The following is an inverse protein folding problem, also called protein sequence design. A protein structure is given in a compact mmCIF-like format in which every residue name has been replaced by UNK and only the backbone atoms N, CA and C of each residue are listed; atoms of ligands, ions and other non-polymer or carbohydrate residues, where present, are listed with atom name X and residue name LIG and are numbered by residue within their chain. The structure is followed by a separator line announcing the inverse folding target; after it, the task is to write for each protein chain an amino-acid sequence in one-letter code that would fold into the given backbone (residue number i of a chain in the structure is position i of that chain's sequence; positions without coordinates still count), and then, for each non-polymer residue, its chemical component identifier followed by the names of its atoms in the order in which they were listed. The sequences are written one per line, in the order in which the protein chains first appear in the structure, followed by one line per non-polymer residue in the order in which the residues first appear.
data_IF_834906837679
#
_entry.id   IF_834906837679
#
_cell.length_a   1.000
_cell.length_b   1.000
_cell.length_c   1.000
_cell.angle_alpha   90.00
_cell.angle_beta   90.00
_cell.angle_gamma   90.00
#
_symmetry.space_group_name_H-M   'P 1'
#
loop_
_entity.id
_entity.type
_entity.pdbx_description
1 polymer ?
#
# COMPACT_ATOMS: atom_id res chain seq x y z
N UNK A 1 7.28 10.37 -17.14
CA UNK A 1 8.15 9.76 -16.63
C UNK A 1 8.17 9.85 -14.68
N UNK A 2 8.14 10.89 -14.19
CA UNK A 2 8.44 10.89 -12.58
C UNK A 2 7.54 9.96 -11.88
N UNK A 3 6.00 9.89 -12.29
CA UNK A 3 4.76 9.27 -11.56
C UNK A 3 5.35 8.09 -11.71
N UNK A 4 5.63 7.36 -13.28
CA UNK A 4 5.42 6.06 -13.16
C UNK A 4 7.48 5.13 -12.38
N UNK A 5 8.52 6.22 -12.27
CA UNK A 5 9.05 6.03 -11.39
C UNK A 5 8.57 5.92 -9.66
N UNK A 6 8.13 6.59 -9.54
CA UNK A 6 7.90 6.59 -8.09
C UNK A 6 7.02 5.60 -7.72
N UNK A 7 5.68 5.09 -8.93
CA UNK A 7 5.20 3.70 -8.64
C UNK A 7 5.52 2.35 -8.67
N UNK A 8 6.97 2.53 -9.70
CA UNK A 8 8.02 0.94 -9.27
C UNK A 8 8.95 0.97 -8.43
N UNK A 9 9.71 2.40 -8.23
CA UNK A 9 10.41 2.49 -6.84
C UNK A 9 9.51 2.58 -5.15
N UNK A 10 8.94 3.65 -5.22
CA UNK A 10 8.34 4.06 -4.18
C UNK A 10 7.30 2.94 -3.74
N UNK A 11 6.80 2.19 -4.43
CA UNK A 11 5.10 1.54 -4.74
C UNK A 11 4.01 2.22 -4.47
N UNK A 12 4.19 3.47 -4.30
CA UNK A 12 3.32 4.62 -3.89
C UNK A 12 2.03 5.13 -4.81
N UNK A 13 1.00 5.26 -4.87
CA UNK A 13 0.37 6.44 -5.69
C UNK A 13 0.79 8.01 -5.41
N UNK A 14 1.48 8.02 -6.66
CA UNK A 14 2.16 9.37 -6.57
C UNK A 14 0.79 10.80 -6.35
N UNK A 15 0.85 11.60 -5.38
CA UNK A 15 0.25 12.55 -5.13
C UNK A 15 0.86 13.63 -6.23
N UNK A 16 0.03 14.27 -7.28
CA UNK A 16 0.61 15.21 -7.90
C UNK A 16 -0.57 16.13 -8.21
N UNK A 17 0.24 17.15 -8.93
CA UNK A 17 -0.93 18.54 -9.08
C UNK A 17 -2.28 18.59 -9.69
N UNK A 18 -2.41 17.59 -10.33
CA UNK A 18 -3.68 16.85 -11.26
C UNK A 18 -4.87 15.72 -10.42
N UNK A 19 -3.76 15.28 -9.06
CA UNK A 19 -4.52 14.14 -8.24
C UNK A 19 -4.33 14.46 -7.16
N UNK A 20 -4.80 15.71 -6.85
CA UNK A 20 -4.67 16.30 -4.83
C UNK A 20 -4.99 15.25 -4.08
N UNK A 21 -5.97 14.40 -4.33
CA UNK A 21 -6.60 13.62 -2.79
C UNK A 21 -6.07 12.43 -2.71
N UNK A 22 -6.09 11.97 -1.40
CA UNK A 22 -5.20 11.02 -0.95
C UNK A 22 -6.30 9.52 -1.75
N UNK A 23 -5.52 8.60 -1.96
CA UNK A 23 -6.15 6.95 -2.02
C UNK A 23 -7.61 6.59 -1.55
N UNK A 24 -7.71 7.78 -0.22
CA UNK A 24 -9.24 7.20 0.84
C UNK A 24 -10.30 7.87 0.09
N UNK A 25 -9.95 8.95 -0.41
CA UNK A 25 -10.90 9.82 -0.39
C UNK A 25 -12.13 9.73 -1.40
N UNK A 26 -11.64 9.05 -2.55
CA UNK A 26 -13.09 8.52 -3.43
C UNK A 26 -13.17 6.96 -3.77
N UNK A 27 -14.89 6.97 -3.79
CA UNK A 27 -15.38 5.56 -3.63
C UNK A 27 -14.90 4.73 -5.15
N UNK A 28 -14.06 5.24 -5.60
CA UNK A 28 -13.79 4.09 -6.78
C UNK A 28 -12.23 3.63 -5.97
N UNK A 29 -12.58 2.28 -6.03
CA UNK A 29 -11.09 1.34 -6.02
C UNK A 29 -9.96 1.78 -6.84
N UNK A 30 -9.40 2.67 -5.45
CA UNK A 30 -8.12 2.81 -6.58
C UNK A 30 -7.15 1.58 -5.89
N UNK A 31 -5.91 1.32 -6.88
CA UNK A 31 -4.99 0.52 -6.82
C UNK A 31 -3.80 1.35 -5.65
N UNK A 32 -4.42 0.79 -4.66
CA UNK A 32 -3.71 0.60 -3.51
C UNK A 32 -2.32 -0.31 -3.38
N UNK A 33 -1.06 0.09 -2.75
CA UNK A 33 0.26 -0.90 -2.53
C UNK A 33 -0.14 -1.09 -0.43
N UNK A 34 0.51 -2.18 -0.69
CA UNK A 34 0.22 -2.22 1.33
C UNK A 34 1.05 -1.49 1.91
N UNK A 35 2.19 -1.28 1.18
CA UNK A 35 3.28 0.25 1.96
C UNK A 35 2.06 1.62 2.07
N UNK A 36 0.82 2.14 1.25
CA UNK A 36 -0.05 3.32 1.24
C UNK A 36 -0.87 2.36 2.61
N UNK A 37 -0.68 1.47 2.89
CA UNK A 37 -2.29 0.67 3.66
C UNK A 37 -1.84 1.01 5.30
N UNK A 38 0.14 0.53 5.20
CA UNK A 38 0.78 1.30 6.59
C UNK A 38 1.16 2.40 6.55
N UNK A 39 1.28 3.13 5.98
CA UNK A 39 1.05 4.29 6.30
C UNK A 39 -0.34 4.84 6.51
N UNK A 40 -1.38 4.66 5.77
CA UNK A 40 -2.63 4.86 6.90
C UNK A 40 -2.57 4.63 7.92
N UNK A 41 -2.14 3.48 8.20
CA UNK A 41 -2.38 2.73 9.42
C UNK A 41 -1.81 4.00 10.56
N UNK A 42 -0.48 4.00 10.00
CA UNK A 42 0.23 5.15 10.95
C UNK A 42 -0.19 6.44 11.29
N UNK A 43 -0.47 7.02 9.86
CA UNK A 43 -1.08 8.34 10.13
C UNK A 43 -2.79 8.41 11.10
N UNK A 44 -3.39 7.31 11.22
CA UNK A 44 -4.52 7.33 11.70
C UNK A 44 -4.05 6.59 13.18
N UNK A 45 -3.07 6.93 13.56
CA UNK A 45 -2.79 6.12 14.79
C UNK A 45 -3.35 4.69 14.87
N UNK A 46 -3.78 3.85 14.12
CA UNK A 46 -4.33 2.39 14.37
C UNK A 46 -3.25 1.81 14.35
N UNK A 47 -2.78 0.50 15.32
CA UNK A 47 -1.83 -0.21 15.84
C UNK A 47 -2.30 -1.57 15.54
N UNK A 48 -0.84 -1.76 14.18
CA UNK A 48 -1.11 -3.03 13.58
C UNK A 48 -0.43 -4.38 14.38
N UNK A 49 -1.18 -5.34 15.14
CA UNK A 49 -0.72 -6.08 15.88
C UNK A 49 0.18 -7.07 14.65
N UNK A 50 -0.04 -7.26 13.82
CA UNK A 50 1.04 -8.61 12.84
C UNK A 50 0.29 -8.02 11.30
N UNK A 51 0.92 -8.14 10.24
CA UNK A 51 1.32 -8.40 8.90
C UNK A 51 1.65 -9.39 7.96
N UNK A 52 1.05 -10.03 7.37
CA UNK A 52 1.13 -11.70 6.53
C UNK A 52 1.02 -11.03 5.33
N UNK A 53 1.96 -10.95 4.51
CA UNK A 53 2.08 -10.80 3.15
C UNK A 53 2.52 -12.15 2.16
N UNK A 54 1.19 -12.63 1.43
CA UNK A 54 0.93 -13.97 0.84
C UNK A 54 1.36 -13.63 -0.74
N UNK A 55 1.67 -14.68 -1.40
CA UNK A 55 1.85 -14.85 -2.77
C UNK A 55 1.41 -16.65 -2.77
N UNK A 56 0.23 -16.59 -3.03
CA UNK A 56 0.12 -18.05 -3.02
C UNK A 56 0.31 -19.38 -1.64
N UNK A 57 0.92 -20.26 -1.80
CA UNK A 57 1.65 -20.49 -0.43
C UNK A 57 2.46 -19.96 -0.26
N UNK A 58 3.38 -19.51 -0.71
CA UNK A 58 4.35 -18.43 -0.24
C UNK A 58 4.05 -17.56 0.81
N UNK A 59 4.76 -17.11 1.36
CA UNK A 59 5.26 -15.74 2.97
C UNK A 59 6.34 -15.12 2.22
N UNK A 60 5.73 -13.27 1.95
CA UNK A 60 6.78 -12.91 1.62
C UNK A 60 7.23 -11.82 2.38
N UNK A 61 8.44 -11.70 2.35
CA UNK A 61 9.17 -11.18 3.46
C UNK A 61 9.71 -9.73 2.46
N UNK A 62 10.38 -9.61 1.67
CA UNK A 62 10.98 -8.88 0.48
C UNK A 62 9.97 -8.57 -0.82
N UNK A 63 10.01 -7.14 -0.64
CA UNK A 63 9.55 -6.72 -1.47
C UNK A 63 7.90 -7.02 -1.82
N UNK A 64 6.96 -6.83 -0.65
CA UNK A 64 5.34 -7.49 -0.60
C UNK A 64 4.86 -6.61 -1.53
N UNK A 65 4.97 -5.27 -2.11
CA UNK A 65 4.17 -4.34 -3.17
C UNK A 65 4.20 -4.72 -4.61
N UNK A 66 5.60 -5.62 -5.14
CA UNK A 66 5.45 -6.07 -6.17
C UNK A 66 5.42 -7.91 -6.12
N UNK A 67 5.86 -8.52 -5.17
CA UNK A 67 5.14 -9.91 -5.31
C UNK A 67 4.25 -10.72 -4.79
N UNK A 68 3.45 -10.26 -3.68
CA UNK A 68 2.44 -10.21 -2.54
C UNK A 68 1.15 -10.24 -3.35
N UNK A 69 0.55 -11.06 -3.33
CA UNK A 69 -1.19 -11.35 -4.27
C UNK A 69 -1.80 -10.54 -3.26
N UNK A 70 -1.49 -11.05 -1.98
CA UNK A 70 -2.71 -10.35 -0.86
C UNK A 70 -1.58 -10.30 0.62
N UNK A 71 -2.29 -9.28 1.35
CA UNK A 71 -1.62 -8.99 2.73
C UNK A 71 -2.94 -8.87 3.83
N UNK A 72 -2.35 -9.46 4.59
CA UNK A 72 -3.36 -8.87 5.83
C UNK A 72 -2.63 -8.61 6.96
N UNK A 73 -3.81 -7.38 7.28
CA UNK A 73 -2.57 -6.79 8.69
C UNK A 73 -4.17 -6.95 9.59
N UNK A 74 -3.32 -7.54 10.95
CA UNK A 74 -4.25 -7.60 11.99
C UNK A 74 -4.32 -6.33 12.87
N UNK A 75 -5.42 -5.57 12.97
CA UNK A 75 -5.14 -4.07 13.70
C UNK A 75 -6.01 -4.42 15.20
N UNK A 76 -5.67 -3.28 15.56
CA UNK A 76 -6.40 -2.92 17.22
C UNK A 76 -7.61 -2.09 16.80
#
# INVERSE_FOLDING_TARGET
LRARFQFSILGRAPVTRSLPHQWYDTHNLHFLSIEDFSVFCRDKKIKVLANYHLAGERRIHLFPNLLANFSLFLIT
#
